data_IF_236923187699
#
_entry.id   IF_236923187699
#
_cell.length_a   1.000
_cell.length_b   1.000
_cell.length_c   1.000
_cell.angle_alpha   90.00
_cell.angle_beta   90.00
_cell.angle_gamma   90.00
#
_symmetry.space_group_name_H-M   'P 1'
#
loop_
_entity.id
_entity.type
_entity.pdbx_description
1 polymer ?
#
# COMPACT_ATOMS: atom_id res chain seq x y z
N UNK A 1 -33.15 -1.68 1.22
CA UNK A 1 -31.55 -2.35 1.15
C UNK A 1 -30.59 -1.85 -0.01
N UNK A 2 -30.42 -0.51 0.19
CA UNK A 2 -29.08 -0.12 -0.66
C UNK A 2 -27.79 -1.41 -0.72
N UNK A 3 -27.63 -2.61 -1.67
CA UNK A 3 -26.69 -3.21 -2.01
C UNK A 3 -25.41 -2.16 -1.56
N UNK A 4 -24.33 -2.33 -1.01
CA UNK A 4 -23.17 -1.57 -1.18
C UNK A 4 -22.30 -2.24 -2.09
N UNK A 5 -22.22 -1.02 -3.37
CA UNK A 5 -21.61 -1.27 -3.99
C UNK A 5 -19.89 -1.27 -3.80
N UNK A 6 -19.07 -1.80 -3.79
CA UNK A 6 -17.61 -2.18 -3.54
C UNK A 6 -17.12 -0.80 -4.54
N UNK A 7 -16.44 -0.28 -4.33
CA UNK A 7 -16.26 0.97 -5.15
C UNK A 7 -14.70 0.66 -5.87
N UNK A 8 -14.72 1.17 -7.11
CA UNK A 8 -13.99 0.30 -7.73
C UNK A 8 -12.57 0.41 -7.57
N UNK A 9 -11.80 1.42 -6.43
CA UNK A 9 -11.16 1.94 -5.99
C UNK A 9 -10.64 0.70 -4.54
N UNK A 10 -11.91 0.07 -4.02
CA UNK A 10 -11.64 -0.64 -3.14
C UNK A 10 -11.15 -2.29 -3.42
N UNK A 11 -11.73 -2.66 -4.64
CA UNK A 11 -11.28 -3.48 -5.43
C UNK A 11 -10.18 -3.73 -5.56
N UNK A 12 -9.32 -3.06 -6.90
CA UNK A 12 -7.97 -2.64 -6.89
C UNK A 12 -7.27 -2.59 -5.72
N UNK A 13 -7.43 -1.68 -4.70
CA UNK A 13 -6.30 -1.76 -3.86
C UNK A 13 -6.60 -3.33 -2.60
N UNK A 14 -7.53 -4.17 -2.80
CA UNK A 14 -7.76 -5.39 -2.56
C UNK A 14 -7.00 -6.51 -3.31
N UNK A 15 -6.69 -6.20 -4.99
CA UNK A 15 -6.13 -7.41 -5.33
C UNK A 15 -4.54 -7.21 -5.66
N UNK A 16 -3.99 -5.38 -4.95
CA UNK A 16 -2.65 -5.02 -4.80
C UNK A 16 -2.46 -5.24 -3.70
N UNK A 17 -2.88 -5.76 -2.63
CA UNK A 17 -2.85 -6.21 -1.10
C UNK A 17 -2.35 -7.60 -1.52
N UNK A 18 -3.47 -8.32 -2.08
CA UNK A 18 -3.29 -10.05 -2.11
C UNK A 18 -2.06 -10.63 -2.51
N UNK A 19 -1.72 -9.46 -3.78
CA UNK A 19 -0.68 -9.87 -4.60
C UNK A 19 0.77 -9.27 -3.86
N UNK A 20 0.80 -8.36 -3.48
CA UNK A 20 2.01 -7.81 -2.44
C UNK A 20 2.10 -8.93 -1.70
N UNK A 21 1.29 -9.77 -0.58
CA UNK A 21 1.28 -10.71 0.12
C UNK A 21 1.92 -12.21 -0.53
N UNK A 22 1.24 -12.38 -1.22
CA UNK A 22 1.69 -13.25 -2.59
C UNK A 22 3.20 -13.22 -2.80
N UNK A 23 3.66 -12.01 -3.58
CA UNK A 23 5.47 -11.55 -3.59
C UNK A 23 6.77 -11.48 -2.28
N UNK A 24 5.79 -11.39 -1.45
CA UNK A 24 6.59 -10.99 -0.45
C UNK A 24 6.74 -12.33 0.57
N UNK A 25 5.67 -12.98 0.88
CA UNK A 25 5.51 -14.05 1.87
C UNK A 25 5.02 -15.22 1.26
N UNK A 26 4.29 -15.92 0.38
CA UNK A 26 3.97 -16.77 -0.36
C UNK A 26 5.36 -17.43 -1.25
N UNK A 27 5.28 -16.29 -2.00
CA UNK A 27 6.25 -16.96 -2.97
C UNK A 27 7.40 -17.58 -3.02
N UNK A 28 8.56 -16.99 -2.65
CA UNK A 28 9.58 -17.54 -1.35
C UNK A 28 9.59 -18.81 -0.51
N UNK A 29 8.18 -19.58 -0.43
CA UNK A 29 7.65 -20.49 0.10
C UNK A 29 7.72 -21.45 -0.90
N UNK A 30 7.25 -21.47 -2.17
CA UNK A 30 6.81 -22.37 -3.94
C UNK A 30 7.83 -21.77 -4.32
N UNK A 31 7.94 -23.28 -5.38
CA UNK A 31 8.90 -23.54 -6.58
C UNK A 31 7.94 -22.73 -7.60
N UNK A 32 8.75 -22.18 -8.48
CA UNK A 32 8.25 -21.97 -9.94
C UNK A 32 7.27 -22.34 -10.12
N UNK A 33 6.80 -23.72 -10.40
CA UNK A 33 5.65 -24.81 -11.23
C UNK A 33 4.36 -24.08 -9.78
N UNK A 34 4.81 -24.31 -8.88
CA UNK A 34 3.81 -23.96 -7.67
C UNK A 34 3.18 -22.55 -7.37
N UNK A 35 4.25 -21.68 -8.18
CA UNK A 35 3.48 -20.09 -7.98
C UNK A 35 2.76 -19.69 -9.40
N UNK A 36 3.18 -20.64 -10.36
CA UNK A 36 2.31 -20.25 -11.64
C UNK A 36 1.41 -21.16 -11.64
N UNK A 37 1.14 -22.24 -10.83
CA UNK A 37 -0.48 -23.17 -10.49
C UNK A 37 -1.25 -22.07 -10.12
N UNK A 38 -0.66 -21.74 -8.60
CA UNK A 38 -1.33 -20.84 -7.65
C UNK A 38 -1.93 -19.75 -8.29
N UNK A 39 -1.06 -18.65 -8.92
CA UNK A 39 -1.23 -17.38 -9.96
C UNK A 39 -2.30 -17.67 -10.95
N UNK A 40 -2.31 -18.66 -11.58
CA UNK A 40 -3.26 -19.28 -12.54
C UNK A 40 -4.83 -19.73 -11.57
N UNK A 41 -4.59 -20.32 -10.85
CA UNK A 41 -6.15 -20.74 -9.86
C UNK A 41 -6.43 -19.74 -9.84
N UNK A 42 -5.66 -18.27 -8.94
CA UNK A 42 -5.97 -16.98 -8.31
C UNK A 42 -6.72 -16.09 -9.76
N UNK A 43 -6.32 -16.39 -11.12
CA UNK A 43 -6.98 -15.43 -12.29
C UNK A 43 -8.19 -15.82 -12.19
N UNK A 44 -8.59 -17.79 -12.22
CA UNK A 44 -9.57 -18.09 -12.10
C UNK A 44 -10.60 -17.88 -11.35
N UNK A 45 -10.41 -17.73 -9.99
CA UNK A 45 -11.07 -17.82 -9.13
C UNK A 45 -11.53 -16.47 -8.31
N UNK A 46 -10.72 -15.27 -7.90
CA UNK A 46 -10.88 -14.65 -7.22
C UNK A 46 -10.99 -12.94 -8.03
N UNK A 47 -10.31 -13.10 -9.41
CA UNK A 47 -10.30 -12.45 -10.43
C UNK A 47 -11.83 -12.49 -11.13
N UNK A 48 -12.39 -13.52 -10.56
CA UNK A 48 -14.25 -13.95 -11.34
C UNK A 48 -14.77 -13.66 -10.41
N UNK A 49 -14.39 -13.27 -9.20
CA UNK A 49 -15.34 -12.84 -8.16
C UNK A 49 -15.96 -14.07 -7.45
N UNK A 50 -14.94 -15.24 -7.49
CA UNK A 50 -15.28 -16.89 -6.91
C UNK A 50 -14.41 -17.34 -5.93
N UNK A 51 -14.49 -18.27 -5.18
CA UNK A 51 -13.45 -18.80 -4.17
C UNK A 51 -12.61 -20.11 -4.65
N UNK A 52 -13.80 -20.71 -5.26
CA UNK A 52 -13.56 -22.17 -6.35
C UNK A 52 -13.85 -22.02 -7.80
N UNK A 53 -13.39 -22.70 -8.43
CA UNK A 53 -13.57 -22.94 -9.94
C UNK A 53 -12.95 -24.40 -10.32
N UNK A 54 -13.77 -25.10 -11.23
CA UNK A 54 -13.16 -26.12 -11.93
C UNK A 54 -11.95 -26.27 -12.95
N UNK A 55 -10.96 -26.26 -13.09
CA UNK A 55 -9.95 -26.56 -13.69
C UNK A 55 -9.23 -27.65 -14.53
N UNK A 56 -9.36 -27.69 -15.89
CA UNK A 56 -8.51 -28.89 -16.52
C UNK A 56 -7.17 -28.33 -16.56
N UNK A 57 -6.58 -28.64 -15.61
CA UNK A 57 -5.40 -28.85 -15.34
C UNK A 57 -4.37 -29.49 -16.52
N UNK A 58 -4.82 -30.32 -17.49
CA UNK A 58 -4.34 -31.26 -18.83
C UNK A 58 -3.95 -29.83 -19.92
N UNK A 59 -5.34 -29.13 -19.92
CA UNK A 59 -5.41 -27.96 -21.09
C UNK A 59 -4.75 -26.81 -20.73
N UNK A 60 -4.79 -26.45 -18.88
CA UNK A 60 -4.54 -25.18 -18.74
C UNK A 60 -2.79 -24.98 -18.40
N UNK A 61 -1.95 -26.54 -18.39
CA UNK A 61 -0.31 -26.48 -18.89
C UNK A 61 -0.01 -25.97 -19.66
N UNK A 62 -0.80 -25.37 -20.98
CA UNK A 62 -0.69 -25.09 -21.94
C UNK A 62 -0.52 -23.19 -21.59
N UNK A 63 -0.81 -22.56 -20.76
CA UNK A 63 -1.25 -21.76 -20.44
C UNK A 63 -0.66 -20.82 -19.64
N UNK A 64 -0.32 -22.19 -18.65
CA UNK A 64 0.32 -21.62 -17.26
C UNK A 64 1.75 -20.72 -17.78
N UNK A 65 2.45 -19.93 -17.05
CA UNK A 65 3.60 -19.12 -17.05
C UNK A 65 5.11 -20.05 -17.07
N UNK A 66 5.30 -21.47 -17.47
CA UNK A 66 5.92 -22.15 -17.38
C UNK A 66 7.45 -21.98 -18.46
N UNK A 67 7.58 -20.64 -19.14
CA UNK A 67 8.50 -20.48 -19.72
C UNK A 67 8.29 -21.72 -21.13
N UNK A 68 9.44 -21.36 -21.86
CA UNK A 68 10.13 -22.55 -22.93
C UNK A 68 10.90 -23.40 -22.46
N UNK A 69 10.53 -25.02 -21.84
CA UNK A 69 11.42 -25.74 -21.52
C UNK A 69 12.27 -25.89 -22.44
N UNK A 70 13.11 -27.13 -22.51
CA UNK A 70 14.15 -27.71 -23.20
C UNK A 70 12.75 -28.24 -24.62
N UNK A 71 12.95 -28.22 -25.47
CA UNK A 71 11.97 -28.35 -26.87
C UNK A 71 10.84 -28.13 -26.58
N UNK A 72 10.40 -26.74 -26.02
CA UNK A 72 8.96 -26.29 -26.15
C UNK A 72 8.00 -26.63 -25.65
N UNK A 73 8.07 -27.88 -25.25
CA UNK A 73 6.48 -28.73 -24.73
C UNK A 73 6.37 -28.18 -22.89
N UNK A 74 4.96 -28.41 -23.00
CA UNK A 74 5.12 -27.80 -21.89
C UNK A 74 4.74 -29.06 -20.88
N UNK A 75 5.07 -29.18 -19.31
CA UNK A 75 4.97 -30.24 -18.53
C UNK A 75 4.09 -31.09 -18.08
N UNK A 76 4.62 -32.12 -17.98
CA UNK A 76 3.66 -33.45 -18.10
C UNK A 76 2.93 -33.32 -17.08
N UNK A 77 1.82 -33.87 -17.74
CA UNK A 77 0.49 -34.53 -16.67
C UNK A 77 1.04 -34.41 -14.97
N UNK A 78 1.53 -35.22 -15.06
CA UNK A 78 2.47 -35.82 -13.65
C UNK A 78 2.94 -34.91 -12.54
N UNK A 79 3.83 -34.19 -13.43
CA UNK A 79 4.36 -32.92 -12.44
C UNK A 79 3.00 -31.89 -12.31
N UNK A 80 2.24 -31.45 -12.57
CA UNK A 80 1.47 -30.62 -12.55
C UNK A 80 0.64 -31.22 -11.50
N UNK A 81 0.16 -32.43 -11.44
CA UNK A 81 -0.71 -33.27 -10.33
C UNK A 81 -0.05 -33.14 -9.03
N UNK A 82 1.45 -33.35 -9.22
CA UNK A 82 2.07 -33.52 -8.33
C UNK A 82 2.14 -32.08 -7.66
N UNK A 83 2.17 -30.88 -8.23
CA UNK A 83 2.51 -29.68 -7.91
C UNK A 83 1.25 -29.04 -6.97
N UNK A 84 0.03 -29.70 -7.36
CA UNK A 84 -1.18 -29.43 -7.02
C UNK A 84 -1.65 -30.17 -5.72
N UNK A 85 -0.80 -31.15 -5.28
CA UNK A 85 -0.70 -32.14 -3.75
C UNK A 85 0.28 -31.27 -2.98
N UNK A 86 1.30 -30.93 -3.65
CA UNK A 86 2.51 -30.20 -2.66
C UNK A 86 1.42 -28.42 -2.48
N UNK A 87 1.16 -27.92 -3.61
CA UNK A 87 0.37 -26.87 -2.96
C UNK A 87 -0.67 -26.97 -2.12
N UNK A 88 -1.27 -27.98 -1.97
CA UNK A 88 -2.49 -28.41 -0.86
C UNK A 88 -1.58 -28.92 0.42
N UNK A 89 -0.71 -29.76 0.59
CA UNK A 89 0.10 -29.72 1.68
C UNK A 89 0.51 -28.57 2.35
N UNK A 90 1.01 -27.93 1.26
CA UNK A 90 1.46 -26.24 1.86
C UNK A 90 0.45 -25.12 2.49
N UNK A 91 -1.35 -25.80 2.34
CA UNK A 91 -2.19 -25.07 2.36
C UNK A 91 -2.47 -23.83 1.83
N UNK A 92 -1.74 -24.10 0.58
CA UNK A 92 -2.34 -22.60 -0.20
C UNK A 92 -3.35 -23.24 -1.82
N UNK A 93 -4.07 -24.25 -1.62
CA UNK A 93 -5.54 -24.63 -2.26
C UNK A 93 -6.02 -25.77 -1.81
N UNK A 94 -7.18 -26.19 -1.80
CA UNK A 94 -7.47 -27.28 -1.47
C UNK A 94 -8.35 -27.93 -3.03
N UNK A 95 -7.77 -29.25 -2.56
CA UNK A 95 -8.35 -29.82 -3.87
C UNK A 95 -10.01 -30.71 -3.42
N UNK A 96 -10.91 -30.25 -3.85
CA UNK A 96 -12.49 -30.22 -3.21
C UNK A 96 -12.98 -31.44 -4.06
N UNK A 97 -12.70 -31.90 -5.48
CA UNK A 97 -12.94 -33.01 -6.25
C UNK A 97 -12.41 -33.16 -7.59
N UNK A 98 -12.42 -34.55 -8.23
CA UNK A 98 -12.41 -34.59 -9.85
C UNK A 98 -13.71 -34.75 -10.45
N UNK A 99 -13.73 -33.83 -11.42
CA UNK A 99 -14.95 -33.50 -12.16
C UNK A 99 -14.23 -34.41 -13.99
N UNK A 100 -15.72 -34.51 -14.30
CA UNK A 100 -15.61 -34.35 -16.01
C UNK A 100 -14.60 -33.47 -16.51
N UNK A 101 -14.65 -32.41 -16.54
CA UNK A 101 -14.09 -31.10 -17.15
C UNK A 101 -12.59 -30.52 -16.45
N UNK A 102 -12.21 -31.27 -15.40
CA UNK A 102 -10.98 -30.55 -14.64
C UNK A 102 -11.18 -31.50 -12.79
N UNK A 103 -10.49 -30.83 -12.60
CA UNK A 103 -10.20 -30.62 -10.89
C UNK A 103 -10.98 -29.58 -10.28
N UNK A 104 -11.78 -29.48 -9.74
CA UNK A 104 -12.03 -28.62 -8.56
C UNK A 104 -11.67 -28.20 -7.56
N UNK A 105 -10.94 -26.78 -7.52
CA UNK A 105 -9.61 -26.42 -6.65
C UNK A 105 -10.49 -25.52 -5.76
N UNK A 106 -10.33 -25.35 -4.68
CA UNK A 106 -10.73 -23.88 -3.81
C UNK A 106 -9.38 -23.36 -3.58
N UNK A 107 -9.10 -21.83 -4.07
CA UNK A 107 -8.19 -21.27 -3.34
C UNK A 107 -7.89 -20.75 -2.20
N UNK A 108 -6.93 -20.73 -1.08
CA UNK A 108 -6.58 -20.23 -0.14
C UNK A 108 -5.80 -19.04 -0.40
N UNK A 109 -6.38 -17.54 0.23
CA UNK A 109 -5.49 -16.44 0.00
C UNK A 109 -4.26 -16.39 0.89
N UNK A 110 -3.37 -15.90 0.35
CA UNK A 110 -2.05 -15.64 1.58
C UNK A 110 -2.04 -14.80 3.27
N UNK A 111 -2.96 -13.91 3.42
CA UNK A 111 -3.49 -13.56 4.53
C UNK A 111 -4.48 -14.69 5.29
N UNK A 112 -5.00 -15.62 4.19
CA UNK A 112 -5.41 -16.51 5.26
C UNK A 112 -4.55 -18.02 5.50
N UNK A 113 -3.72 -18.39 4.97
CA UNK A 113 -2.57 -19.09 5.52
C UNK A 113 -2.00 -18.78 6.94
N UNK A 114 -1.90 -18.91 8.09
CA UNK A 114 -1.73 -19.44 9.12
C UNK A 114 -0.09 -19.08 9.30
N UNK A 115 0.27 -18.63 9.96
CA UNK A 115 1.78 -18.06 9.86
C UNK A 115 2.53 -17.40 8.59
N UNK A 116 1.45 -16.85 7.66
CA UNK A 116 2.98 -16.78 6.50
C UNK A 116 2.98 -15.77 5.68
N UNK A 117 1.78 -14.52 6.38
CA UNK A 117 1.65 -13.23 6.77
C UNK A 117 2.12 -13.27 7.72
N UNK A 118 3.60 -12.68 8.60
CA UNK A 118 3.65 -11.93 9.97
C UNK A 118 2.37 -11.31 9.77
N UNK A 119 1.81 -11.74 10.85
CA UNK A 119 0.42 -10.72 11.45
C UNK A 119 1.02 -9.54 11.69
N UNK A 120 0.88 -8.40 10.65
CA UNK A 120 1.25 -7.11 10.98
C UNK A 120 0.33 -6.88 12.29
N UNK A 121 0.48 -6.94 13.12
CA UNK A 121 -0.13 -6.28 14.82
C UNK A 121 -0.70 -4.86 13.94
N UNK A 122 -1.95 -5.12 14.02
CA UNK A 122 -3.45 -3.89 13.32
C UNK A 122 -2.42 -3.05 13.83
N UNK A 123 -1.73 -2.11 13.07
CA UNK A 123 -1.44 -0.86 13.47
C UNK A 123 -2.48 -0.35 14.34
N UNK A 124 -2.77 -0.21 14.90
CA UNK A 124 -4.24 0.19 15.71
C UNK A 124 -3.36 1.03 17.54
N UNK A 125 -2.44 2.45 16.69
CA UNK A 125 -2.23 3.07 18.32
C UNK A 125 -0.81 2.61 18.53
N UNK A 126 0.21 2.66 17.26
CA UNK A 126 1.74 3.02 17.77
C UNK A 126 0.95 3.92 17.89
N UNK A 127 1.82 4.84 19.14
CA UNK A 127 1.95 6.16 20.02
C UNK A 127 2.28 6.88 18.79
N UNK A 128 1.33 7.89 18.57
CA UNK A 128 1.33 9.04 17.42
C UNK A 128 2.79 9.89 17.83
N UNK A 129 2.49 10.20 19.24
CA UNK A 129 3.13 10.95 19.90
C UNK A 129 4.67 10.44 19.69
N UNK A 130 5.13 8.90 19.38
CA UNK A 130 6.32 8.28 19.89
C UNK A 130 7.05 7.87 18.19
N UNK A 131 6.47 7.99 16.84
CA UNK A 131 6.68 8.11 15.63
C UNK A 131 7.31 9.11 15.01
N UNK A 132 8.69 8.95 14.40
CA UNK A 132 9.78 9.60 13.79
C UNK A 132 8.89 9.98 12.39
N UNK A 133 7.94 11.24 12.35
CA UNK A 133 7.69 11.63 10.52
C UNK A 133 8.97 12.48 9.65
N UNK A 134 9.94 11.91 10.45
CA UNK A 134 10.98 13.00 9.25
C UNK A 134 12.37 11.68 8.75
N UNK A 135 12.38 11.07 9.49
CA UNK A 135 13.72 9.89 9.08
C UNK A 135 12.84 8.60 8.10
N UNK A 136 11.44 8.34 8.75
CA UNK A 136 10.78 6.99 8.22
C UNK A 136 9.74 7.45 6.45
N UNK A 137 10.48 6.76 5.11
CA UNK A 137 9.34 7.49 4.21
C UNK A 137 8.23 6.99 4.63
N UNK A 138 7.68 5.61 5.43
CA UNK A 138 6.16 5.40 5.59
C UNK A 138 5.61 6.38 5.95
N UNK A 139 6.64 6.93 7.10
CA UNK A 139 5.43 8.00 7.69
C UNK A 139 5.18 9.28 6.99
N UNK A 140 6.14 9.89 6.09
CA UNK A 140 6.61 10.94 5.51
C UNK A 140 5.50 10.92 4.66
N UNK A 141 4.59 9.64 3.76
CA UNK A 141 3.86 9.56 3.20
C UNK A 141 2.12 10.53 4.07
N UNK A 142 1.93 9.69 5.06
CA UNK A 142 0.99 10.44 6.13
C UNK A 142 0.78 12.06 6.45
N UNK A 143 2.33 12.47 6.22
CA UNK A 143 2.00 14.21 6.12
C UNK A 143 1.74 14.55 5.10
N UNK A 144 1.90 14.46 4.08
CA UNK A 144 1.89 14.23 2.87
C UNK A 144 0.21 14.26 2.09
N UNK A 145 -0.22 13.27 2.71
CA UNK A 145 -1.98 13.34 2.92
C UNK A 145 -2.51 13.58 3.56
N UNK A 146 -2.22 14.28 4.93
CA UNK A 146 -2.78 15.24 5.88
C UNK A 146 -2.96 16.73 5.08
N UNK A 147 -1.84 17.13 4.25
CA UNK A 147 -1.82 18.27 3.74
C UNK A 147 -2.52 18.26 2.09
N UNK A 148 -3.01 17.25 1.87
CA UNK A 148 -3.72 16.93 0.83
C UNK A 148 -2.98 17.05 -0.20
N UNK A 149 -1.60 16.88 -0.53
CA UNK A 149 -0.81 17.14 -0.97
C UNK A 149 -0.48 18.66 -1.71
N UNK A 150 -0.80 19.42 -0.29
CA UNK A 150 -0.43 20.93 -0.99
C UNK A 150 0.65 21.25 0.04
N UNK A 151 1.85 22.52 -0.31
CA UNK A 151 2.43 23.08 0.42
C UNK A 151 1.75 23.74 1.79
N UNK A 152 2.20 23.11 2.64
CA UNK A 152 1.62 23.74 4.36
C UNK A 152 1.54 25.34 4.31
N UNK A 153 2.93 26.08 3.50
CA UNK A 153 2.78 27.39 3.97
C UNK A 153 2.12 27.94 2.69
N UNK A 154 2.68 28.25 1.23
CA UNK A 154 1.95 28.13 0.47
C UNK A 154 0.57 28.05 -0.75
N UNK A 155 0.09 26.65 -0.07
CA UNK A 155 -0.89 26.21 -1.12
C UNK A 155 -0.79 25.08 -2.02
N UNK A 156 0.37 25.83 -2.55
CA UNK A 156 1.06 25.26 -3.86
C UNK A 156 0.59 23.91 -4.34
N UNK A 157 0.21 23.03 -5.28
CA UNK A 157 0.35 21.67 -5.29
C UNK A 157 1.63 21.00 -5.37
N UNK A 158 1.51 20.16 -4.64
CA UNK A 158 2.87 19.39 -4.22
C UNK A 158 2.62 17.96 -5.13
N UNK A 159 3.45 17.21 -5.69
CA UNK A 159 4.04 15.81 -6.46
C UNK A 159 4.85 15.11 -5.69
N UNK A 160 5.56 14.27 -6.35
CA UNK A 160 6.37 13.05 -5.77
C UNK A 160 7.85 13.99 -6.32
N UNK A 161 8.07 14.61 -7.27
CA UNK A 161 9.31 15.41 -7.14
C UNK A 161 9.56 16.65 -6.91
N UNK A 162 8.43 17.50 -6.55
CA UNK A 162 8.65 18.59 -6.08
C UNK A 162 8.37 18.97 -4.28
N UNK A 163 7.88 17.58 -3.98
CA UNK A 163 7.54 17.92 -2.12
C UNK A 163 8.81 17.83 -1.02
N UNK A 164 8.62 18.40 -0.73
CA UNK A 164 9.89 17.82 0.99
C UNK A 164 8.73 18.02 2.38
N UNK A 165 9.39 16.97 2.74
CA UNK A 165 8.97 17.31 4.36
C UNK A 165 10.46 17.81 5.37
N UNK A 166 9.21 19.37 5.92
CA UNK A 166 10.64 20.59 6.75
C UNK A 166 10.22 20.49 8.09
N UNK A 167 10.65 20.71 8.90
CA UNK A 167 10.35 21.12 10.16
C UNK A 167 9.96 22.41 10.39
N UNK A 168 9.36 22.35 11.41
CA UNK A 168 8.45 24.01 11.40
C UNK A 168 9.03 24.69 12.42
N UNK A 169 9.90 23.79 13.36
CA UNK A 169 10.88 24.48 14.44
C UNK A 169 11.86 23.74 14.21
N UNK A 170 12.91 24.46 13.28
CA UNK A 170 14.51 23.93 13.83
C UNK A 170 15.35 22.80 14.36
N UNK A 171 15.91 21.67 13.85
CA UNK A 171 16.89 21.20 15.83
C UNK A 171 18.11 22.15 15.49
N UNK A 172 18.26 22.19 16.64
CA UNK A 172 18.29 20.84 17.78
C UNK A 172 16.46 21.74 18.81
N UNK A 173 16.03 22.33 18.28
CA UNK A 173 14.76 22.82 19.44
C UNK A 173 13.88 21.80 18.98
N UNK A 174 13.50 21.59 17.75
CA UNK A 174 12.09 20.71 17.38
C UNK A 174 12.91 19.21 17.12
N UNK A 175 11.80 18.66 16.67
CA UNK A 175 11.61 17.10 16.87
C UNK A 175 11.21 16.51 15.77
N UNK A 176 10.95 15.11 15.43
CA UNK A 176 10.44 14.72 14.39
C UNK A 176 9.22 13.89 14.34
N UNK A 177 8.36 14.95 15.06
CA UNK A 177 6.72 14.45 15.67
C UNK A 177 5.84 14.63 14.69
N UNK A 178 5.02 14.22 14.14
CA UNK A 178 3.88 15.01 13.41
C UNK A 178 3.52 16.51 13.66
N UNK A 179 3.90 16.65 15.16
CA UNK A 179 3.43 18.50 15.22
C UNK A 179 4.29 19.06 15.13
N UNK A 180 5.12 18.80 14.69
CA UNK A 180 6.83 19.79 14.03
C UNK A 180 6.77 19.28 12.71
N UNK A 181 6.52 18.41 11.94
CA UNK A 181 6.53 18.36 10.60
C UNK A 181 5.73 18.50 9.64
N UNK A 182 6.15 18.78 8.80
CA UNK A 182 5.06 19.34 7.62
C UNK A 182 5.66 19.05 5.76
N UNK A 183 4.14 18.75 5.25
CA UNK A 183 5.08 19.34 3.74
C UNK A 183 4.98 20.12 3.01
N UNK A 184 6.41 20.50 2.85
CA UNK A 184 6.50 21.67 1.86
C UNK A 184 6.91 21.93 0.15
N UNK A 185 6.92 23.09 -0.21
CA UNK A 185 7.46 22.94 -1.44
C UNK A 185 9.69 23.68 -1.46
N UNK A 186 10.08 22.81 -2.37
CA UNK A 186 10.92 23.29 -2.40
C UNK A 186 11.79 24.88 -2.03
N UNK A 187 10.42 25.64 -2.68
CA UNK A 187 10.74 26.93 -2.45
C UNK A 187 10.68 27.42 -1.04
N UNK A 188 9.49 26.90 -1.05
CA UNK A 188 9.19 27.40 0.65
C UNK A 188 10.23 27.20 1.97
N UNK A 189 10.29 25.87 1.71
CA UNK A 189 11.34 25.46 2.60
C UNK A 189 12.74 26.27 2.45
N UNK A 190 13.15 26.41 1.19
CA UNK A 190 14.62 26.85 0.97
C UNK A 190 14.37 28.62 1.63
N UNK A 191 13.07 29.25 1.54
CA UNK A 191 12.55 30.45 1.97
C UNK A 191 12.53 30.72 3.41
N UNK A 192 11.74 30.23 4.07
CA UNK A 192 11.96 29.71 5.21
C UNK A 192 13.07 29.98 6.42
N UNK A 193 13.81 28.94 6.12
CA UNK A 193 15.51 29.08 6.78
C UNK A 193 15.02 28.54 8.02
N UNK A 194 15.61 29.35 9.18
CA UNK A 194 15.64 29.27 10.74
C UNK A 194 14.46 30.22 11.22
N UNK A 195 13.86 30.93 9.83
CA UNK A 195 12.72 31.60 10.33
C UNK A 195 11.36 31.00 11.23
N UNK A 196 10.66 31.49 12.07
CA UNK A 196 9.29 31.04 13.24
C UNK A 196 8.60 31.05 11.87
N UNK A 197 7.75 29.58 11.46
CA UNK A 197 6.89 29.28 10.56
C UNK A 197 5.69 30.97 10.58
N UNK A 198 5.38 31.14 11.56
CA UNK A 198 4.42 32.27 11.38
C UNK A 198 4.93 33.55 10.81
N UNK A 199 5.76 33.95 11.35
CA UNK A 199 6.89 35.39 10.44
C UNK A 199 7.13 35.17 9.19
N UNK A 200 7.02 33.85 8.63
CA UNK A 200 7.25 33.17 7.38
C UNK A 200 5.69 33.14 6.71
N UNK A 201 4.91 32.86 7.27
CA UNK A 201 3.53 33.04 7.00
C UNK A 201 2.79 33.97 6.43
N UNK A 202 3.66 35.66 7.47
CA UNK A 202 3.13 36.61 7.43
C UNK A 202 3.82 37.43 6.51
N UNK A 203 5.19 36.80 5.93
CA UNK A 203 6.21 37.50 4.76
C UNK A 203 5.12 37.18 3.22
N UNK A 204 4.56 35.89 3.41
CA UNK A 204 4.28 35.39 2.34
C UNK A 204 2.45 35.95 1.84
N UNK A 205 2.29 36.46 3.12
CA UNK A 205 1.05 37.56 3.15
C UNK A 205 1.21 38.77 2.44
N UNK A 206 2.44 39.40 3.50
CA UNK A 206 3.29 40.51 2.79
C UNK A 206 3.54 40.85 1.48
N UNK A 207 3.98 40.08 0.73
CA UNK A 207 4.34 39.71 -0.78
C UNK A 207 3.50 39.46 -1.35
N UNK A 208 1.90 39.17 -1.06
CA UNK A 208 1.23 38.83 -1.50
C UNK A 208 0.90 37.17 -2.32
N UNK A 209 1.31 36.35 -1.89
CA UNK A 209 1.64 35.31 -1.98
C UNK A 209 0.65 34.50 -1.36
N UNK A 210 0.23 35.06 -0.34
CA UNK A 210 -0.90 34.47 0.45
C UNK A 210 -2.49 35.61 0.48
N UNK A 211 -3.43 35.36 0.58
CA UNK A 211 -4.62 36.47 0.78
C UNK A 211 -4.52 36.28 2.56
N UNK A 212 -5.61 37.49 2.79
CA UNK A 212 -5.90 37.53 4.52
C UNK A 212 -6.39 36.14 4.90
N UNK A 213 -7.15 35.61 4.20
CA UNK A 213 -8.51 34.36 4.72
C UNK A 213 -7.30 33.19 4.44
N UNK A 214 -6.38 33.25 3.49
CA UNK A 214 -5.17 31.91 3.38
C UNK A 214 -4.25 32.25 4.51
N UNK A 215 -4.19 33.29 5.21
CA UNK A 215 -2.85 33.49 6.03
C UNK A 215 -3.76 33.32 7.28
N UNK A 216 -4.90 33.43 7.25
CA UNK A 216 -5.30 33.66 9.01
C UNK A 216 -5.94 32.43 9.18
N UNK A 217 -6.71 30.98 7.91
CA UNK A 217 -6.26 29.48 7.86
C UNK A 217 -5.21 29.05 8.18
N UNK A 218 -4.01 28.94 7.36
CA UNK A 218 -2.73 28.81 7.86
C UNK A 218 -2.54 29.09 9.29
N UNK A 219 -2.46 29.92 9.84
CA UNK A 219 -2.02 30.81 11.20
C UNK A 219 -2.45 29.29 12.23
N UNK A 220 -4.09 29.12 12.00
CA UNK A 220 -4.97 28.29 12.74
C UNK A 220 -4.32 26.77 12.44
N UNK A 221 -4.04 26.38 10.99
CA UNK A 221 -3.79 25.02 11.39
C UNK A 221 -2.32 24.90 11.93
N UNK A 222 -1.14 26.05 12.05
CA UNK A 222 -0.06 25.73 12.59
C UNK A 222 -0.35 25.87 14.09
N UNK A 223 -1.12 26.63 14.63
CA UNK A 223 -1.89 26.24 15.70
C UNK A 223 -2.31 24.93 16.58
N UNK A 224 -2.64 24.35 15.21
CA UNK A 224 -4.21 22.86 15.33
C UNK A 224 -2.25 22.07 15.59
N UNK A 225 -1.76 22.39 14.41
CA UNK A 225 -0.42 21.40 14.27
C UNK A 225 0.23 21.04 16.03
N UNK A 226 1.25 22.53 16.32
CA UNK A 226 1.54 22.76 17.54
C UNK A 226 1.18 21.93 19.25
N UNK A 227 -0.20 22.12 18.89
CA UNK A 227 -1.44 21.34 19.63
C UNK A 227 -1.68 20.16 19.59
N UNK A 228 -1.17 19.46 18.85
CA UNK A 228 -1.39 17.70 18.34
C UNK A 228 -2.70 17.30 17.52
N UNK A 229 -3.41 18.70 17.96
CA UNK A 229 -4.85 18.97 16.65
C UNK A 229 -5.17 18.15 15.22
N UNK A 230 -4.12 18.63 14.88
CA UNK A 230 -3.80 18.26 13.10
C UNK A 230 -3.05 16.65 13.32
N UNK A 231 -3.74 15.74 13.20
CA UNK A 231 -2.88 14.49 13.45
C UNK A 231 -3.08 13.44 11.63
N UNK A 232 -1.87 13.15 11.15
CA UNK A 232 -1.95 12.24 10.22
C UNK A 232 -3.66 10.89 10.15
N UNK A 233 -4.09 10.86 8.71
CA UNK A 233 -4.67 9.53 9.10
C UNK A 233 -3.61 8.41 8.80
N UNK A 234 -4.53 7.15 9.32
CA UNK A 234 -3.88 6.14 8.74
C UNK A 234 -4.60 5.61 8.14
N UNK A 235 -4.51 5.49 6.43
CA UNK A 235 -5.24 4.73 5.43
C UNK A 235 -4.97 3.74 5.46
#
# INVERSE_FOLDING_TARGET
MPESRLNESDVVDEFAQIFAQFQDHLAPRLDMYEQAIYLFVLRHTVVEGKREDIIGFKSARKKLAFGIGKASTPPSEGVIYEKLRTLEAKGCIKIVGSERLGTRVRIVLPGEIPGLVPVATVKASADLEALDFFALPENRKMILEREEWRCFYCIAKLDENNHVIEHVVSRPDGDNSYRNVVAACRRCNNRKSDSRADDFLRSLYREGSLSGDELSVRLTLLQKLSTGLLKPSFS
#
